data_IF_100488707705
#
_entry.id   IF_100488707705
#
_cell.length_a   1.000
_cell.length_b   1.000
_cell.length_c   1.000
_cell.angle_alpha   90.00
_cell.angle_beta   90.00
_cell.angle_gamma   90.00
#
_symmetry.space_group_name_H-M   'P 1'
#
loop_
_entity.id
_entity.type
_entity.pdbx_description
1 polymer ?
#
# COMPACT_ATOMS: atom_id res chain seq x y z
N UNK A 1 25.16 21.85 5.57
CA UNK A 1 23.95 20.66 5.29
C UNK A 1 23.73 20.16 6.25
N UNK A 2 22.85 20.08 7.48
CA UNK A 2 22.65 19.13 8.61
C UNK A 2 22.55 17.60 7.93
N UNK A 3 23.53 17.00 8.24
CA UNK A 3 23.77 15.34 8.18
C UNK A 3 23.03 14.84 9.33
N UNK A 4 21.46 14.65 8.60
CA UNK A 4 20.56 13.56 10.10
C UNK A 4 21.19 11.90 10.08
N UNK A 5 21.26 12.39 11.81
CA UNK A 5 22.20 11.03 12.37
C UNK A 5 20.86 10.01 12.44
N UNK A 6 21.45 8.88 11.78
CA UNK A 6 20.24 7.75 11.83
C UNK A 6 20.20 7.07 13.59
N UNK A 7 20.35 7.83 14.48
CA UNK A 7 20.44 7.55 16.00
C UNK A 7 19.13 7.41 16.97
N UNK A 8 18.51 8.15 16.04
CA UNK A 8 16.71 9.19 16.71
C UNK A 8 16.02 8.67 15.69
N UNK A 9 15.95 7.81 15.41
CA UNK A 9 14.57 7.47 14.57
C UNK A 9 13.46 6.75 16.05
N UNK A 10 12.71 7.17 16.02
CA UNK A 10 11.16 6.42 17.29
C UNK A 10 11.02 5.14 16.49
N UNK A 11 10.35 4.41 17.02
CA UNK A 11 10.13 3.05 16.38
C UNK A 11 8.41 3.28 15.26
N UNK A 12 7.86 4.09 15.20
CA UNK A 12 6.51 5.27 14.78
C UNK A 12 7.48 5.51 13.29
N UNK A 13 8.69 6.14 13.26
CA UNK A 13 9.10 6.78 11.84
C UNK A 13 10.01 5.56 11.63
N UNK A 14 10.74 4.54 12.30
CA UNK A 14 11.24 3.89 11.13
C UNK A 14 10.41 2.65 10.34
N UNK A 15 8.56 2.45 11.39
CA UNK A 15 8.00 1.79 10.34
C UNK A 15 6.88 2.27 9.38
N UNK A 16 7.02 3.78 9.10
CA UNK A 16 7.01 4.78 8.40
C UNK A 16 7.96 4.43 7.14
N UNK A 17 8.90 4.15 7.27
CA UNK A 17 10.16 4.00 6.27
C UNK A 17 10.23 2.48 5.41
N UNK A 18 9.37 1.66 5.98
CA UNK A 18 9.40 0.15 5.76
C UNK A 18 8.53 0.20 4.55
N UNK A 19 9.67 -0.35 3.37
CA UNK A 19 8.90 -0.67 2.07
C UNK A 19 7.96 -1.01 2.22
N UNK A 20 6.65 -0.90 1.57
CA UNK A 20 5.57 -1.43 1.50
C UNK A 20 4.65 -1.59 2.11
N UNK A 21 5.16 -0.49 3.30
CA UNK A 21 4.24 0.66 4.23
C UNK A 21 3.15 1.11 3.46
N UNK A 22 1.66 1.01 4.21
CA UNK A 22 0.76 1.48 3.72
C UNK A 22 0.56 3.40 4.09
N UNK A 23 0.26 4.26 2.99
CA UNK A 23 0.56 5.79 3.42
C UNK A 23 -1.44 5.91 3.32
N UNK A 24 -1.80 6.35 4.38
CA UNK A 24 -3.56 6.74 4.43
C UNK A 24 -3.53 8.31 4.79
N UNK A 25 -3.63 9.44 3.76
CA UNK A 25 -3.72 10.29 3.90
C UNK A 25 -5.27 10.17 3.85
N UNK A 26 -6.20 9.40 3.55
CA UNK A 26 -7.41 9.84 3.00
C UNK A 26 -8.01 10.64 2.52
N UNK A 27 -7.28 10.32 1.41
CA UNK A 27 -7.84 10.91 -0.04
C UNK A 27 -8.13 9.50 -1.15
N UNK A 28 -9.90 10.10 -1.50
CA UNK A 28 -10.36 9.39 -2.27
C UNK A 28 -9.65 9.11 -3.49
N UNK A 29 -9.46 7.70 -4.32
CA UNK A 29 -8.38 7.37 -5.31
C UNK A 29 -10.07 7.27 -6.73
N UNK A 30 -9.54 7.78 -8.29
CA UNK A 30 -10.72 7.57 -8.41
C UNK A 30 -10.23 6.16 -9.90
N UNK A 31 -10.44 5.07 -8.93
CA UNK A 31 -10.27 3.45 -9.39
C UNK A 31 -11.43 2.95 -9.36
N UNK A 32 -11.82 2.31 -10.49
CA UNK A 32 -13.13 1.53 -10.64
C UNK A 32 -13.14 -0.34 -9.77
N UNK A 33 -13.92 -0.04 -9.10
CA UNK A 33 -13.96 -1.34 -8.08
C UNK A 33 -14.83 -2.41 -9.24
N UNK A 34 -15.80 -1.76 -9.49
CA UNK A 34 -17.23 -1.96 -10.18
C UNK A 34 -17.88 -1.36 -9.19
N UNK A 35 -20.06 -2.04 -9.54
CA UNK A 35 -20.51 -0.85 -9.24
C UNK A 35 -20.88 -1.26 -8.14
N UNK A 36 -20.30 -2.39 -7.07
CA UNK A 36 -20.62 -2.89 -5.23
C UNK A 36 -19.56 -2.47 -4.96
N UNK A 37 -18.19 -2.47 -5.73
CA UNK A 37 -17.26 -2.20 -5.00
C UNK A 37 -16.91 -0.37 -4.72
N UNK A 38 -17.42 -0.15 -5.94
CA UNK A 38 -17.49 1.57 -5.77
C UNK A 38 -18.51 2.17 -4.61
N UNK A 39 -19.26 1.62 -4.67
CA UNK A 39 -20.18 2.34 -3.55
C UNK A 39 -19.69 1.93 -2.50
N UNK A 40 -19.34 1.23 -2.03
CA UNK A 40 -18.54 0.09 -0.49
C UNK A 40 -17.26 1.42 -0.37
N UNK A 41 -16.18 1.46 -1.34
CA UNK A 41 -14.97 2.71 -1.30
C UNK A 41 -15.51 3.82 -1.56
N UNK A 42 -16.54 4.16 -1.73
CA UNK A 42 -17.28 5.42 -1.41
C UNK A 42 -17.19 6.01 -0.24
N UNK A 43 -18.19 5.03 0.55
CA UNK A 43 -18.30 5.16 1.72
C UNK A 43 -17.29 4.91 2.70
N UNK A 44 -15.97 4.57 2.20
CA UNK A 44 -15.17 3.69 3.49
C UNK A 44 -13.32 4.35 2.94
N UNK A 45 -13.53 5.14 2.04
CA UNK A 45 -12.21 5.19 1.54
C UNK A 45 -11.07 5.22 2.56
N UNK A 46 -11.49 5.95 3.84
CA UNK A 46 -10.36 6.16 4.43
C UNK A 46 -10.05 5.41 5.31
N UNK A 47 -10.20 4.01 5.21
CA UNK A 47 -9.62 2.76 6.02
C UNK A 47 -8.43 2.15 4.72
N UNK A 48 -8.71 2.76 3.52
CA UNK A 48 -7.69 2.08 2.09
C UNK A 48 -6.61 3.01 2.42
N UNK A 49 -5.42 2.40 1.72
CA UNK A 49 -4.30 3.70 1.37
C UNK A 49 -4.82 4.42 0.40
N UNK A 50 -4.10 5.35 0.15
CA UNK A 50 -3.64 6.35 -0.99
C UNK A 50 -2.56 6.44 -1.59
N UNK A 51 -1.50 5.80 -0.92
CA UNK A 51 -0.27 5.47 -1.54
C UNK A 51 0.19 4.06 -1.05
N UNK A 52 1.55 3.57 -1.58
CA UNK A 52 2.77 2.71 -1.20
C UNK A 52 3.92 3.09 -0.53
N UNK A 53 4.80 3.31 0.52
CA UNK A 53 5.80 3.81 0.63
C UNK A 53 6.70 2.69 -0.40
N UNK A 54 7.60 2.99 -1.35
CA UNK A 54 8.31 1.56 -1.75
C UNK A 54 9.01 2.68 -2.82
N UNK A 55 10.30 2.70 -2.25
CA UNK A 55 11.44 3.26 -3.20
C UNK A 55 11.89 2.85 -4.43
N UNK A 56 11.54 2.99 -5.57
CA UNK A 56 11.25 2.66 -7.37
C UNK A 56 13.04 3.07 -7.81
N UNK A 57 13.89 3.63 -6.75
CA UNK A 57 15.09 4.22 -7.47
C UNK A 57 15.90 2.60 -7.07
N UNK A 58 15.63 1.42 -8.08
CA UNK A 58 16.79 0.91 -7.83
C UNK A 58 17.89 0.71 -9.03
N UNK A 59 19.24 1.30 -8.68
CA UNK A 59 20.06 1.59 -9.71
C UNK A 59 20.80 0.64 -10.78
N UNK A 60 19.46 -0.44 -11.45
CA UNK A 60 19.99 -1.34 -11.83
C UNK A 60 18.30 -1.88 -12.84
N UNK A 61 18.90 -2.46 -14.28
CA UNK A 61 17.99 -2.35 -15.17
C UNK A 61 16.65 -3.47 -14.28
N UNK A 62 15.63 -3.14 -13.95
CA UNK A 62 14.68 -4.19 -13.26
C UNK A 62 13.53 -3.83 -14.44
N UNK A 63 12.97 -4.58 -14.96
CA UNK A 63 11.75 -4.25 -15.67
C UNK A 63 10.41 -4.03 -14.83
N UNK A 64 9.95 -3.20 -15.66
CA UNK A 64 8.47 -3.00 -14.90
C UNK A 64 7.58 -4.11 -13.94
N UNK A 65 7.38 -5.31 -14.83
CA UNK A 65 6.83 -6.46 -14.33
C UNK A 65 7.02 -6.58 -13.04
N UNK A 66 8.70 -6.68 -12.91
CA UNK A 66 9.38 -7.38 -11.81
C UNK A 66 9.55 -6.39 -10.67
N UNK A 67 9.34 -4.77 -11.02
CA UNK A 67 9.01 -4.16 -10.15
C UNK A 67 7.72 -3.70 -9.24
N UNK A 68 6.43 -3.96 -10.40
CA UNK A 68 5.23 -3.87 -9.55
C UNK A 68 4.70 -5.58 -8.97
N UNK A 69 5.63 -6.45 -9.63
CA UNK A 69 5.27 -7.85 -8.74
C UNK A 69 6.13 -7.66 -7.27
N UNK A 70 7.45 -7.36 -7.17
CA UNK A 70 7.94 -7.26 -6.41
C UNK A 70 7.80 -5.94 -4.90
N UNK A 71 6.70 -4.72 -5.73
CA UNK A 71 5.99 -3.70 -4.81
C UNK A 71 4.80 -4.64 -4.17
N UNK A 72 3.78 -5.35 -4.58
CA UNK A 72 2.97 -6.04 -4.62
C UNK A 72 3.56 -7.43 -3.03
N UNK A 73 4.46 -8.04 -3.34
CA UNK A 73 4.87 -8.70 -2.45
C UNK A 73 5.45 -8.53 -1.35
N UNK A 74 6.33 -7.46 -1.08
CA UNK A 74 6.75 -6.46 -0.27
C UNK A 74 5.80 -5.81 0.61
N UNK A 75 4.45 -5.54 -0.07
CA UNK A 75 3.46 -4.74 0.71
C UNK A 75 2.34 -5.79 0.83
N UNK A 76 2.62 -7.17 0.35
CA UNK A 76 1.44 -8.07 1.72
C UNK A 76 2.43 -8.80 2.88
N UNK A 77 3.37 -8.96 2.59
CA UNK A 77 4.60 -9.17 3.55
C UNK A 77 4.47 -8.23 4.78
N UNK A 78 4.17 -6.81 4.28
CA UNK A 78 4.90 -5.98 5.74
C UNK A 78 2.87 -5.70 6.25
N UNK A 79 2.22 -5.66 5.52
CA UNK A 79 0.43 -5.31 5.93
C UNK A 79 -0.16 -6.72 5.85
N UNK A 80 0.69 -8.08 6.52
CA UNK A 80 0.06 -9.02 6.74
C UNK A 80 -1.41 -9.30 7.32
N UNK A 81 -1.13 -8.47 8.90
CA UNK A 81 -2.85 -8.44 9.35
C UNK A 81 -3.87 -7.86 8.90
N UNK A 82 -3.61 -6.99 7.58
CA UNK A 82 -4.59 -6.59 7.05
C UNK A 82 -5.43 -6.99 6.83
N UNK A 83 -4.40 -8.38 5.61
CA UNK A 83 -4.55 -9.39 5.10
C UNK A 83 -5.75 -10.17 5.53
N UNK A 84 -4.69 -10.61 6.94
CA UNK A 84 -5.01 -12.21 7.72
C UNK A 84 -6.85 -11.43 8.40
N UNK A 85 -6.89 -10.28 8.45
CA UNK A 85 -8.41 -10.06 8.41
C UNK A 85 -9.45 -10.76 7.65
N UNK A 86 -9.12 -11.15 6.36
CA UNK A 86 -9.57 -11.85 5.41
C UNK A 86 -10.60 -12.81 6.36
N UNK A 87 -10.44 -13.63 7.16
CA UNK A 87 -10.99 -15.09 7.37
C UNK A 87 -12.01 -14.63 8.24
N UNK A 88 -12.34 -13.50 8.54
CA UNK A 88 -13.60 -14.17 9.71
C UNK A 88 -14.93 -12.98 8.74
N UNK A 89 -14.66 -11.62 8.11
CA UNK A 89 -16.15 -11.04 7.82
C UNK A 89 -16.24 -10.27 6.53
N UNK A 90 -14.92 -9.88 5.87
CA UNK A 90 -15.37 -9.00 5.00
C UNK A 90 -14.16 -8.88 3.67
N UNK A 91 -14.60 -10.05 2.24
CA UNK A 91 -14.65 -10.72 1.18
C UNK A 91 -14.22 -9.09 0.25
N UNK A 92 -15.01 -8.29 0.03
CA UNK A 92 -15.53 -7.18 -0.56
C UNK A 92 -14.06 -6.02 0.20
N UNK A 93 -13.91 -5.53 1.12
CA UNK A 93 -12.90 -5.04 1.45
C UNK A 93 -11.39 -5.63 0.82
N UNK A 94 -11.10 -7.33 1.30
CA UNK A 94 -9.99 -7.45 0.60
C UNK A 94 -10.25 -7.56 -1.21
N UNK A 95 -11.30 -7.77 -1.46
CA UNK A 95 -11.08 -7.60 -3.21
C UNK A 95 -10.50 -5.85 -3.33
N UNK A 96 -11.19 -5.20 -2.83
CA UNK A 96 -10.74 -3.80 -2.90
C UNK A 96 -9.50 -3.38 -2.85
N UNK A 97 -9.18 -3.87 -1.44
CA UNK A 97 -7.65 -3.61 -1.03
C UNK A 97 -6.72 -4.17 -2.23
N UNK A 98 -7.19 -5.41 -2.49
CA UNK A 98 -6.46 -6.00 -3.26
C UNK A 98 -6.30 -5.17 -5.11
N UNK A 99 -7.27 -4.80 -5.64
CA UNK A 99 -7.50 -3.98 -6.84
C UNK A 99 -6.32 -2.89 -6.36
N UNK A 100 -6.75 -1.79 -5.41
CA UNK A 100 -5.78 -0.63 -5.17
C UNK A 100 -4.60 -1.08 -4.91
N UNK A 101 -3.78 -1.96 -4.29
CA UNK A 101 -2.56 -2.07 -4.05
C UNK A 101 -1.92 -2.50 -5.46
N UNK A 102 -2.43 -3.06 -6.59
CA UNK A 102 -2.08 -3.20 -8.03
C UNK A 102 -1.87 -2.23 -8.63
N UNK A 103 -2.97 -0.86 -8.42
CA UNK A 103 -2.72 0.05 -9.02
C UNK A 103 -2.30 0.92 -8.86
N UNK A 104 -1.89 1.49 -7.31
CA UNK A 104 -0.69 2.00 -6.51
C UNK A 104 0.43 1.28 -6.71
N UNK A 105 1.28 0.04 -6.78
CA UNK A 105 2.17 -0.48 -7.51
C UNK A 105 2.89 -0.37 -8.95
N UNK A 106 1.69 -0.24 -10.07
CA UNK A 106 1.44 -0.06 -11.04
C UNK A 106 1.86 1.38 -11.59
N UNK A 107 1.60 2.57 -10.98
CA UNK A 107 1.48 4.19 -11.47
C UNK A 107 3.63 3.74 -10.99
#
# INVERSE_FOLDING_TARGET
KPVTNPAHMTAAQVSDRRLGTFIRHGRKLDIDFGAEGNRYYEANYWLFPDGIHYDGCSDTNVTKELFVTNCINTTQAVNQEEFSREKQDNKLYQRILWRLIRELCSL
#
